data_IF_858109101409
#
_entry.id   IF_858109101409
#
_cell.length_a   1.000
_cell.length_b   1.000
_cell.length_c   1.000
_cell.angle_alpha   90.00
_cell.angle_beta   90.00
_cell.angle_gamma   90.00
#
_symmetry.space_group_name_H-M   'P 1'
#
loop_
_entity.id
_entity.type
_entity.pdbx_description
1 polymer ?
#
# COMPACT_ATOMS: atom_id res chain seq x y z
N UNK A 1 18.70 -63.16 24.88
CA UNK A 1 17.91 -62.45 23.28
C UNK A 1 17.03 -61.56 23.32
N UNK A 2 16.09 -61.01 22.65
CA UNK A 2 15.39 -59.99 23.20
C UNK A 2 15.58 -58.66 24.03
N UNK A 3 15.30 -57.34 23.78
CA UNK A 3 15.96 -56.67 23.57
C UNK A 3 16.06 -54.68 24.24
N UNK A 4 17.33 -54.00 24.76
CA UNK A 4 16.90 -53.20 25.53
C UNK A 4 15.92 -51.83 24.82
N UNK A 5 15.49 -50.61 25.33
CA UNK A 5 15.61 -49.28 25.07
C UNK A 5 14.92 -48.63 25.89
N UNK A 6 15.52 -47.80 26.84
CA UNK A 6 15.55 -46.55 26.50
C UNK A 6 14.55 -45.54 27.24
N UNK A 7 13.90 -45.19 28.64
CA UNK A 7 13.30 -44.60 28.97
C UNK A 7 14.07 -43.37 28.88
N UNK A 8 12.93 -42.72 27.88
CA UNK A 8 13.33 -41.10 27.76
C UNK A 8 12.05 -40.32 28.33
N UNK A 9 13.41 -39.49 29.48
CA UNK A 9 12.93 -38.46 30.49
C UNK A 9 12.04 -37.13 29.70
N UNK A 10 11.00 -36.72 30.23
CA UNK A 10 9.66 -36.12 29.67
C UNK A 10 10.20 -34.54 29.92
N UNK A 11 10.39 -33.84 28.44
CA UNK A 11 10.29 -32.34 27.92
C UNK A 11 9.39 -31.93 28.32
N UNK A 12 9.04 -30.86 29.46
CA UNK A 12 8.49 -29.75 29.68
C UNK A 12 7.74 -28.78 28.58
N UNK A 13 7.21 -29.14 27.68
CA UNK A 13 6.63 -28.30 26.32
C UNK A 13 5.42 -27.82 27.42
N UNK A 14 6.11 -26.18 27.37
CA UNK A 14 5.38 -24.90 28.08
C UNK A 14 3.55 -24.95 27.31
N UNK A 15 2.63 -25.48 27.38
CA UNK A 15 1.35 -24.89 26.92
C UNK A 15 1.07 -23.65 27.91
N UNK A 16 1.36 -22.45 26.62
CA UNK A 16 0.80 -21.57 27.07
C UNK A 16 0.96 -20.13 25.47
N UNK A 17 0.90 -20.72 24.40
CA UNK A 17 0.58 -19.69 23.28
C UNK A 17 -0.30 -20.36 22.08
N UNK A 18 -1.94 -20.89 22.90
CA UNK A 18 -2.37 -21.14 22.46
C UNK A 18 -3.83 -20.04 21.89
N UNK A 19 -3.74 -18.89 21.88
CA UNK A 19 -4.58 -18.25 20.66
C UNK A 19 -4.08 -17.32 20.20
N UNK A 20 -3.14 -17.23 18.91
CA UNK A 20 -2.94 -16.32 18.23
C UNK A 20 -3.45 -17.34 16.78
N UNK A 21 -4.68 -17.40 16.75
CA UNK A 21 -5.19 -17.84 15.19
C UNK A 21 -5.87 -17.06 14.51
N UNK A 22 -4.89 -16.90 13.22
CA UNK A 22 -5.91 -16.41 11.71
C UNK A 22 -5.32 -14.73 11.40
N UNK A 23 -4.38 -13.99 11.65
CA UNK A 23 -4.07 -13.13 10.76
C UNK A 23 -3.76 -12.87 9.36
N UNK A 24 -4.39 -14.47 8.74
CA UNK A 24 -3.44 -14.34 7.19
C UNK A 24 -4.65 -14.65 6.10
N UNK A 25 -5.41 -13.85 6.28
CA UNK A 25 -6.46 -13.86 5.16
C UNK A 25 -7.06 -12.34 5.00
N UNK A 26 -7.05 -11.43 5.72
CA UNK A 26 -7.50 -9.71 5.11
C UNK A 26 -6.40 -9.51 3.95
N UNK A 27 -5.22 -9.12 4.48
CA UNK A 27 -4.31 -8.53 3.42
C UNK A 27 -3.71 -9.01 2.23
N UNK A 28 -4.39 -10.43 1.98
CA UNK A 28 -3.91 -11.06 0.78
C UNK A 28 -5.18 -11.12 -0.41
N UNK A 29 -6.32 -10.66 0.48
CA UNK A 29 -7.76 -10.19 -0.68
C UNK A 29 -7.30 -9.09 -1.13
N UNK A 30 -6.45 -8.09 -0.90
CA UNK A 30 -6.08 -6.83 -0.92
C UNK A 30 -4.51 -6.54 -1.94
N UNK A 31 -4.04 -7.43 -2.29
CA UNK A 31 -2.95 -7.41 -3.05
C UNK A 31 -3.23 -7.63 -4.54
N UNK A 32 -2.93 -6.07 -5.16
CA UNK A 32 -1.52 -5.38 -4.94
C UNK A 32 -1.45 -4.14 -4.09
N UNK A 33 -0.51 -4.41 -3.21
CA UNK A 33 -0.60 -3.15 -2.14
C UNK A 33 0.94 -2.30 -2.70
N UNK A 34 0.34 -0.87 -2.94
CA UNK A 34 1.17 0.13 -3.13
C UNK A 34 1.53 0.92 -1.99
N UNK A 35 2.93 1.33 -1.41
CA UNK A 35 3.04 2.41 0.03
C UNK A 35 3.24 3.58 -0.69
N UNK A 36 1.85 4.20 -0.09
CA UNK A 36 2.15 5.66 -0.12
C UNK A 36 2.78 6.31 1.16
N UNK A 37 3.49 7.36 1.16
CA UNK A 37 4.29 8.56 2.04
C UNK A 37 3.19 9.21 2.57
N UNK A 38 2.86 9.08 3.43
CA UNK A 38 1.43 10.49 4.43
C UNK A 38 2.61 10.62 5.42
N UNK A 39 2.26 12.24 5.62
CA UNK A 39 2.92 12.86 6.89
C UNK A 39 2.42 13.57 7.13
N UNK A 40 1.43 13.05 8.30
CA UNK A 40 0.74 14.18 9.24
C UNK A 40 1.64 15.39 10.51
N UNK A 41 1.12 16.68 9.98
CA UNK A 41 1.84 17.63 10.43
C UNK A 41 1.60 17.66 12.34
N UNK A 42 2.71 16.81 13.20
CA UNK A 42 3.03 17.20 14.28
C UNK A 42 3.64 16.51 14.77
N UNK A 43 5.25 16.36 14.59
CA UNK A 43 6.60 15.25 15.30
C UNK A 43 6.50 14.53 14.08
N UNK A 44 7.89 13.88 13.75
CA UNK A 44 8.59 13.59 12.92
C UNK A 44 8.20 11.81 13.00
N UNK A 45 7.33 11.78 12.22
CA UNK A 45 6.84 10.32 11.70
C UNK A 45 6.46 10.10 10.58
N UNK A 46 7.03 9.65 9.06
CA UNK A 46 6.26 9.10 8.21
C UNK A 46 5.44 8.25 8.42
N UNK A 47 4.07 7.84 8.07
CA UNK A 47 3.24 7.28 7.96
C UNK A 47 3.60 6.35 6.81
N UNK A 48 3.73 5.07 6.66
CA UNK A 48 3.89 4.70 5.69
C UNK A 48 2.50 4.13 5.39
N UNK A 49 1.57 4.17 4.70
CA UNK A 49 0.22 3.68 3.96
C UNK A 49 0.51 2.72 3.13
N UNK A 50 0.08 1.30 3.61
CA UNK A 50 -0.10 0.50 2.41
C UNK A 50 -1.05 0.53 2.07
N UNK A 51 -1.64 0.88 0.76
CA UNK A 51 -2.64 0.99 -0.22
C UNK A 51 -2.98 0.25 -1.11
N UNK A 52 -4.27 -0.54 -1.07
CA UNK A 52 -4.72 -1.43 -1.59
C UNK A 52 -5.50 -1.44 -2.48
N UNK A 53 -4.80 -0.95 -4.06
CA UNK A 53 -5.66 -0.47 -4.76
C UNK A 53 -6.91 -2.08 -5.60
N UNK A 54 -8.06 -1.40 -5.75
CA UNK A 54 -8.93 -2.59 -6.50
C UNK A 54 -8.63 -3.06 -7.95
N UNK A 55 -9.51 -3.97 -8.42
CA UNK A 55 -9.29 -4.18 -10.57
C UNK A 55 -9.46 -2.97 -10.87
N UNK A 56 -10.52 -2.22 -10.65
CA UNK A 56 -10.27 -1.23 -11.69
C UNK A 56 -9.31 0.01 -11.12
N UNK A 57 -9.32 0.67 -10.04
CA UNK A 57 -8.42 1.08 -9.88
C UNK A 57 -6.79 0.87 -9.98
N UNK A 58 -5.82 -0.41 -9.93
CA UNK A 58 -5.09 -0.57 -10.63
C UNK A 58 -4.97 -1.00 -12.29
N UNK A 59 -6.39 -1.04 -12.83
CA UNK A 59 -6.68 -1.26 -14.37
C UNK A 59 -5.96 0.37 -14.70
N UNK A 60 -6.77 1.44 -13.83
CA UNK A 60 -6.57 3.06 -14.45
C UNK A 60 -5.06 3.45 -14.13
N UNK A 61 -4.46 2.87 -12.99
CA UNK A 61 -2.93 2.60 -12.41
C UNK A 61 -2.23 2.38 -13.67
N UNK A 62 -2.50 1.38 -13.90
CA UNK A 62 -1.67 0.43 -15.20
C UNK A 62 -1.49 1.48 -16.55
N UNK A 63 -2.47 1.84 -16.73
CA UNK A 63 -2.61 2.76 -18.08
C UNK A 63 -1.74 3.96 -18.26
N UNK A 64 -2.26 4.87 -16.83
CA UNK A 64 -1.42 5.57 -16.82
C UNK A 64 0.41 5.97 -16.39
N UNK A 65 0.66 4.95 -15.76
CA UNK A 65 1.91 4.44 -15.27
C UNK A 65 2.83 3.38 -16.10
N UNK A 66 2.15 2.31 -16.82
CA UNK A 66 2.96 1.96 -17.48
C UNK A 66 3.02 1.83 -18.80
N UNK A 67 1.36 1.69 -19.42
CA UNK A 67 1.59 2.51 -20.77
C UNK A 67 1.54 3.83 -21.25
N UNK A 68 1.50 4.84 -20.08
CA UNK A 68 1.57 6.29 -20.47
C UNK A 68 0.67 6.96 -21.26
N UNK A 69 -0.68 5.92 -21.20
CA UNK A 69 -2.29 6.63 -21.61
C UNK A 69 -2.75 7.94 -21.01
N UNK A 70 -3.34 8.97 -21.88
CA UNK A 70 -3.88 9.91 -21.08
C UNK A 70 -5.25 9.42 -20.91
N UNK A 71 -5.70 9.44 -18.92
CA UNK A 71 -6.95 8.52 -18.89
C UNK A 71 -7.85 9.97 -18.51
N UNK A 72 -9.03 9.78 -18.34
CA UNK A 72 -9.89 10.39 -17.33
C UNK A 72 -10.75 9.26 -16.92
N UNK A 73 -10.75 9.76 -15.18
CA UNK A 73 -11.51 8.95 -14.69
C UNK A 73 -12.53 9.50 -13.55
N UNK A 74 -13.62 8.83 -13.63
CA UNK A 74 -14.91 9.23 -12.57
C UNK A 74 -15.51 8.32 -11.75
N UNK A 75 -16.38 8.88 -11.24
CA UNK A 75 -16.58 7.55 -9.90
C UNK A 75 -17.69 8.69 -8.98
N UNK A 76 -18.43 7.78 -8.01
CA UNK A 76 -19.18 7.87 -6.65
C UNK A 76 -18.06 8.80 -5.71
N UNK A 77 -18.41 9.76 -4.39
CA UNK A 77 -18.26 9.80 -4.00
C UNK A 77 -17.78 8.89 -3.18
N UNK A 78 -16.52 8.97 -2.19
CA UNK A 78 -16.06 7.82 -1.20
C UNK A 78 -15.23 6.80 -2.26
N UNK A 79 -15.31 6.90 -3.68
CA UNK A 79 -14.34 5.22 -4.26
C UNK A 79 -13.13 6.09 -3.76
N UNK A 80 -12.23 6.96 -3.32
CA UNK A 80 -10.71 6.66 -3.37
C UNK A 80 -10.05 7.59 -4.43
N UNK A 81 -11.10 8.29 -5.08
CA UNK A 81 -10.56 8.56 -6.70
C UNK A 81 -9.45 9.70 -6.15
N UNK A 82 -9.41 10.79 -5.00
CA UNK A 82 -8.42 11.45 -5.11
C UNK A 82 -7.03 10.12 -4.31
N UNK A 83 -7.02 8.88 -3.76
CA UNK A 83 -6.56 8.08 -3.33
C UNK A 83 -5.17 7.87 -4.59
N UNK A 84 -6.24 7.29 -5.58
CA UNK A 84 -5.35 6.82 -6.69
C UNK A 84 -4.58 7.70 -7.41
N UNK A 85 -5.18 9.36 -6.90
CA UNK A 85 -4.75 10.32 -8.00
C UNK A 85 -3.29 10.44 -7.51
N UNK A 86 -3.16 10.40 -6.05
CA UNK A 86 -2.12 10.40 -5.10
C UNK A 86 -1.10 9.08 -5.23
N UNK A 87 -2.05 7.78 -5.59
CA UNK A 87 -0.93 6.66 -5.82
C UNK A 87 -0.02 6.90 -7.52
N UNK A 88 -1.18 7.39 -8.53
CA UNK A 88 -0.14 7.78 -9.48
C UNK A 88 0.85 8.80 -9.61
N UNK A 89 0.44 9.79 -8.88
CA UNK A 89 1.34 11.17 -8.74
C UNK A 89 3.00 10.48 -7.94
N UNK A 90 2.78 9.63 -7.22
CA UNK A 90 4.13 8.93 -6.71
C UNK A 90 4.74 8.00 -7.20
N UNK A 91 3.72 7.38 -8.41
CA UNK A 91 4.80 6.51 -9.24
C UNK A 91 5.29 6.97 -9.76
N UNK A 92 4.84 8.10 -10.97
CA UNK A 92 5.36 8.73 -11.71
C UNK A 92 6.10 9.58 -11.11
N UNK A 93 6.10 10.10 -9.88
CA UNK A 93 7.11 10.93 -9.52
C UNK A 93 8.49 10.16 -9.57
N UNK A 94 8.38 9.08 -9.03
CA UNK A 94 9.62 7.71 -8.64
C UNK A 94 9.84 7.08 -10.06
N UNK A 95 9.11 6.77 -11.52
CA UNK A 95 9.15 7.24 -12.64
C UNK A 95 10.48 7.59 -12.98
N UNK A 96 9.91 9.20 -12.84
CA UNK A 96 10.68 10.60 -13.15
C UNK A 96 11.77 10.68 -12.08
N UNK A 97 12.35 10.43 -10.82
CA UNK A 97 13.11 10.94 -10.56
C UNK A 97 14.12 11.46 -10.34
N UNK A 98 14.79 11.29 -11.96
CA UNK A 98 16.35 12.61 -12.49
C UNK A 98 15.51 13.52 -13.30
N UNK A 99 13.91 13.45 -13.10
CA UNK A 99 13.43 15.07 -13.69
C UNK A 99 12.74 15.51 -13.20
N UNK A 100 13.07 16.67 -11.89
CA UNK A 100 11.87 17.36 -11.06
C UNK A 100 10.59 17.87 -12.16
N UNK A 101 10.53 18.56 -13.04
CA UNK A 101 9.84 19.03 -13.91
C UNK A 101 9.15 17.76 -15.47
N UNK A 102 9.23 16.32 -14.94
CA UNK A 102 8.81 15.84 -15.71
C UNK A 102 6.97 15.77 -15.61
N UNK A 103 6.64 15.47 -14.14
CA UNK A 103 5.28 15.82 -13.80
C UNK A 103 4.96 17.00 -12.78
N UNK A 104 4.05 17.54 -13.73
CA UNK A 104 2.64 18.86 -13.10
C UNK A 104 1.57 18.30 -12.68
N UNK A 105 1.62 18.67 -11.63
CA UNK A 105 0.29 18.05 -11.17
C UNK A 105 -0.67 19.61 -10.61
N UNK A 106 -1.62 19.34 -11.14
CA UNK A 106 -2.98 20.55 -11.08
C UNK A 106 -4.16 20.48 -11.04
N UNK A 107 -5.04 21.13 -9.95
CA UNK A 107 -5.96 21.19 -9.72
C UNK A 107 -6.94 22.48 -9.96
N UNK A 108 -8.46 22.52 -10.06
CA UNK A 108 -9.11 23.55 -10.27
C UNK A 108 -9.49 24.56 -9.06
N UNK A 109 -8.97 24.28 -7.84
CA UNK A 109 -8.91 25.25 -6.72
C UNK A 109 -7.57 25.21 -5.92
N UNK A 110 -7.20 26.25 -5.16
CA UNK A 110 -5.92 25.91 -4.04
C UNK A 110 -6.17 24.49 -3.27
N UNK A 111 -7.50 24.86 -2.76
CA UNK A 111 -7.61 23.40 -1.55
C UNK A 111 -8.05 22.49 -2.01
N UNK A 112 -8.17 21.81 -3.48
CA UNK A 112 -8.19 21.06 -4.08
C UNK A 112 -6.76 20.60 -4.67
N UNK A 113 -6.09 21.38 -4.72
CA UNK A 113 -4.25 21.63 -5.43
C UNK A 113 -3.83 20.63 -3.94
N UNK A 114 -3.85 21.08 -3.08
CA UNK A 114 -3.24 20.74 -1.31
C UNK A 114 -3.40 19.66 -1.05
N UNK A 115 -4.57 19.01 -1.67
CA UNK A 115 -4.70 17.47 -1.50
C UNK A 115 -3.95 16.31 -1.97
N UNK A 116 -3.78 16.59 -3.47
CA UNK A 116 -3.20 16.06 -4.09
C UNK A 116 -1.71 16.52 -4.54
N UNK A 117 -0.92 17.66 -4.12
CA UNK A 117 -0.17 17.87 -4.73
C UNK A 117 1.26 18.37 -3.72
N UNK A 118 1.19 17.83 -2.57
CA UNK A 118 2.09 17.89 -1.26
C UNK A 118 3.63 16.99 -1.89
N UNK A 119 4.62 17.78 -1.33
CA UNK A 119 5.84 17.85 -1.87
C UNK A 119 6.76 16.99 -2.26
N UNK A 120 7.07 16.90 -3.32
CA UNK A 120 8.76 16.40 -4.14
C UNK A 120 8.98 15.76 -3.86
#
# INVERSE_FOLDING_TARGET
MAPSSLKRKAQKSNEDDKLKRSKGTIDSFFSPQVSIASKVSNHHTVKLLAVTLNAEQTMVYRMVVNEGKSVFFTGPAGMGKSLLLQVIIQALGEKYLHNKEAVAVTASTGIAASNIGGPY
#
